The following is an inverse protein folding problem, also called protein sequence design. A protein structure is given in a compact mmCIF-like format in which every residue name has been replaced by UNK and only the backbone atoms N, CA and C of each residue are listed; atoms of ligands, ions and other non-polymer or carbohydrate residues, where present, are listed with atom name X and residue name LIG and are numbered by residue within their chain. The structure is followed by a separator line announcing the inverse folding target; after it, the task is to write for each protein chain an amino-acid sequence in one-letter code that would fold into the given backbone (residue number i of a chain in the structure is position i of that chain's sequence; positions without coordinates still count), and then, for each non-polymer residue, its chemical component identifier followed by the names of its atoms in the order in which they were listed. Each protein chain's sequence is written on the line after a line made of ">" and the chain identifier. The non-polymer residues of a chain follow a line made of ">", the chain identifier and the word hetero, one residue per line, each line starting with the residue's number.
data_IF_082026051836
#
_entry.id   IF_082026051836
#
_cell.length_a   1.000
_cell.length_b   1.000
_cell.length_c   1.000
_cell.angle_alpha   90.00
_cell.angle_beta   90.00
_cell.angle_gamma   90.00
#
_symmetry.space_group_name_H-M   'P 1'
#
loop_
_entity.id
_entity.type
_entity.pdbx_description
1 polymer ?
#
# COMPACT_ATOMS: atom_id res chain seq x y z
N UNK A 1 19.83 43.04 22.48
CA UNK A 1 20.14 41.87 23.25
C UNK A 1 19.98 40.35 22.18
N UNK A 2 21.43 39.82 22.04
CA UNK A 2 21.93 38.62 20.78
C UNK A 2 21.67 37.68 21.88
N UNK A 3 20.79 36.62 21.56
CA UNK A 3 20.81 34.97 21.90
C UNK A 3 21.50 34.67 20.83
N UNK A 4 22.00 34.00 20.51
CA UNK A 4 23.14 33.11 19.73
C UNK A 4 22.74 31.84 20.32
N UNK A 5 22.07 31.08 19.60
CA UNK A 5 22.23 29.45 19.95
C UNK A 5 23.37 28.92 18.96
N UNK A 6 24.28 28.13 19.44
CA UNK A 6 25.48 27.48 19.37
C UNK A 6 24.84 26.23 19.60
N UNK A 7 24.95 25.49 18.10
CA UNK A 7 24.72 23.88 17.86
C UNK A 7 25.79 23.77 17.70
N UNK A 8 25.67 22.98 18.92
CA UNK A 8 26.44 21.89 19.27
C UNK A 8 26.89 20.53 17.67
N UNK A 9 28.45 20.80 17.49
CA UNK A 9 28.63 20.20 16.60
C UNK A 9 29.37 18.71 17.68
N UNK A 10 28.86 17.90 18.17
CA UNK A 10 29.53 16.38 18.50
C UNK A 10 29.56 15.79 17.23
N UNK A 11 31.40 16.17 17.09
CA UNK A 11 31.72 14.85 15.90
C UNK A 11 31.33 13.25 17.51
N UNK A 12 30.71 12.38 17.14
CA UNK A 12 30.83 11.22 17.87
C UNK A 12 31.09 10.85 16.46
N UNK A 13 32.34 10.03 16.53
CA UNK A 13 33.41 9.10 16.00
C UNK A 13 32.07 7.94 16.22
N UNK A 14 32.23 7.21 14.88
CA UNK A 14 31.07 5.53 14.77
C UNK A 14 32.25 4.80 15.33
N UNK A 15 32.34 4.54 16.75
CA UNK A 15 32.77 3.08 17.01
C UNK A 15 31.40 2.37 16.91
N UNK A 16 31.96 1.06 15.71
CA UNK A 16 30.73 0.32 15.29
C UNK A 16 30.37 -0.71 16.52
N UNK A 17 29.18 -0.50 16.58
CA UNK A 17 28.65 -1.38 18.16
C UNK A 17 28.58 -2.49 17.20
N UNK A 18 29.62 -3.42 17.37
CA UNK A 18 29.78 -4.92 17.05
C UNK A 18 28.19 -5.69 17.32
N UNK A 19 27.41 -6.17 17.35
CA UNK A 19 26.26 -6.92 16.95
C UNK A 19 26.53 -7.82 17.09
N UNK A 20 26.83 -8.93 18.67
CA UNK A 20 27.48 -9.90 18.57
C UNK A 20 26.16 -11.18 18.20
N UNK A 21 25.73 -11.72 16.83
CA UNK A 21 25.26 -12.36 16.12
C UNK A 21 24.61 -13.48 17.41
N UNK A 22 23.61 -13.99 17.60
CA UNK A 22 23.10 -15.17 18.51
C UNK A 22 23.33 -16.28 17.89
N UNK A 23 23.44 -16.36 16.45
CA UNK A 23 23.85 -17.35 15.84
C UNK A 23 24.79 -17.34 14.79
N UNK A 24 25.65 -18.23 14.53
CA UNK A 24 26.69 -18.10 13.46
C UNK A 24 26.44 -17.98 11.70
N UNK A 25 25.36 -17.20 11.89
CA UNK A 25 24.64 -16.91 10.54
C UNK A 25 25.63 -15.68 9.65
N UNK A 26 26.36 -15.84 8.56
CA UNK A 26 26.93 -14.69 7.64
C UNK A 26 25.63 -13.78 7.15
N UNK A 27 24.89 -12.72 7.56
CA UNK A 27 23.96 -11.99 7.26
C UNK A 27 24.17 -10.47 6.54
N UNK A 28 25.57 -10.67 7.03
CA UNK A 28 25.74 -9.18 6.31
C UNK A 28 25.81 -8.77 4.31
N UNK A 29 25.91 -9.41 3.93
CA UNK A 29 25.16 -9.56 2.21
C UNK A 29 24.08 -8.57 2.26
N UNK A 30 22.89 -9.52 3.35
CA UNK A 30 21.42 -8.81 3.59
C UNK A 30 21.34 -8.03 3.97
N UNK A 31 21.96 -7.48 5.27
CA UNK A 31 21.13 -6.43 6.10
C UNK A 31 22.08 -4.77 5.22
N UNK A 32 22.93 -5.05 4.50
CA UNK A 32 23.39 -4.29 3.48
C UNK A 32 22.31 -3.86 2.43
N UNK A 33 21.18 -4.66 1.94
CA UNK A 33 20.69 -4.30 1.19
C UNK A 33 18.84 -3.38 2.03
N UNK A 34 18.70 -3.26 2.92
CA UNK A 34 18.25 -2.31 3.56
C UNK A 34 18.87 -1.63 4.64
N UNK A 35 18.65 -0.63 4.60
CA UNK A 35 18.70 0.59 5.41
C UNK A 35 18.23 0.39 6.83
N UNK A 36 18.62 0.47 7.90
CA UNK A 36 18.92 0.49 9.20
C UNK A 36 17.83 1.82 10.14
N UNK A 37 18.22 2.74 9.35
CA UNK A 37 17.57 4.25 9.12
C UNK A 37 16.32 4.96 8.89
N UNK A 38 16.13 5.42 9.23
CA UNK A 38 14.61 6.12 9.16
C UNK A 38 15.08 6.46 7.22
N UNK A 39 13.69 6.59 6.92
CA UNK A 39 14.00 7.22 5.86
C UNK A 39 13.56 8.35 5.69
N UNK A 40 14.33 9.68 5.54
CA UNK A 40 13.44 10.93 4.80
C UNK A 40 13.72 10.83 3.92
N UNK A 41 14.01 10.80 2.57
CA UNK A 41 13.94 10.96 1.26
C UNK A 41 13.22 9.46 0.63
N UNK A 42 12.44 10.35 -0.59
CA UNK A 42 12.06 9.03 -1.75
C UNK A 42 13.14 7.96 -2.13
N UNK A 43 14.46 8.58 -2.46
CA UNK A 43 15.34 7.43 -2.79
C UNK A 43 16.14 6.52 -2.03
N UNK A 44 15.46 6.71 -0.37
CA UNK A 44 15.96 5.75 0.72
C UNK A 44 15.12 4.76 0.39
N UNK A 45 13.55 5.12 0.47
CA UNK A 45 12.16 5.25 0.46
C UNK A 45 12.39 3.91 -0.44
N UNK A 46 12.40 4.78 -1.85
CA UNK A 46 12.43 3.53 -2.70
C UNK A 46 13.62 2.12 -2.57
N UNK A 47 14.61 2.13 -1.69
CA UNK A 47 15.99 1.17 -1.48
C UNK A 47 15.07 0.06 -0.49
N UNK A 48 13.71 0.09 0.15
CA UNK A 48 13.12 0.28 1.17
C UNK A 48 12.26 -0.95 0.50
N UNK A 49 11.46 -0.19 -0.30
CA UNK A 49 10.26 -0.51 -0.85
C UNK A 49 10.68 -1.64 -2.02
N UNK A 50 12.00 -1.39 -2.30
CA UNK A 50 12.12 -2.80 -3.00
C UNK A 50 12.73 -4.47 -2.34
N UNK A 51 13.26 -3.79 -1.60
CA UNK A 51 13.42 -4.96 -1.06
C UNK A 51 12.40 -5.66 -0.48
N UNK A 52 11.58 -5.30 0.71
CA UNK A 52 10.27 -5.54 1.09
C UNK A 52 9.07 -5.93 -0.31
N UNK A 53 9.00 -5.48 -1.35
CA UNK A 53 8.44 -5.73 -2.62
C UNK A 53 9.00 -6.98 -3.13
N UNK A 54 10.34 -7.20 -3.14
CA UNK A 54 11.05 -8.50 -3.71
C UNK A 54 10.85 -9.78 -3.18
N UNK A 55 11.31 -9.28 -1.74
CA UNK A 55 11.19 -10.54 -0.82
C UNK A 55 9.39 -11.31 -1.01
N UNK A 56 8.79 -10.30 -0.26
CA UNK A 56 7.36 -10.45 -0.54
C UNK A 56 6.93 -11.43 -1.73
N UNK A 57 7.03 -10.62 -3.16
CA UNK A 57 6.84 -11.90 -4.69
C UNK A 57 7.75 -13.08 -4.31
N UNK A 58 8.89 -12.79 -3.97
CA UNK A 58 9.37 -14.28 -3.66
C UNK A 58 9.19 -15.62 -2.83
N UNK A 59 8.29 -14.43 -1.51
CA UNK A 59 7.41 -15.55 -0.93
C UNK A 59 6.30 -16.00 -1.80
N UNK A 60 5.70 -15.57 -2.73
CA UNK A 60 4.54 -15.30 -3.28
C UNK A 60 4.41 -16.77 -4.17
N UNK A 61 6.12 -16.86 -4.48
CA UNK A 61 6.01 -18.49 -5.48
C UNK A 61 5.47 -19.23 -4.75
N UNK A 62 5.97 -19.33 -3.25
CA UNK A 62 5.75 -20.29 -2.31
C UNK A 62 4.61 -20.21 -1.98
N UNK A 63 3.74 -19.15 -1.28
CA UNK A 63 2.18 -19.41 -1.00
C UNK A 63 1.41 -18.71 -1.90
N UNK A 64 1.31 -20.07 -2.53
CA UNK A 64 0.37 -19.81 -4.15
C UNK A 64 -1.11 -19.99 -3.57
N UNK A 65 -2.09 -19.32 -4.48
CA UNK A 65 -3.25 -19.26 -3.80
C UNK A 65 -4.24 -20.42 -3.28
N UNK A 66 -3.52 -21.32 -4.30
CA UNK A 66 -4.43 -22.40 -4.12
C UNK A 66 -3.48 -23.32 -2.90
N UNK A 67 -3.98 -23.70 -1.55
CA UNK A 67 -3.98 -24.27 -0.87
C UNK A 67 -3.48 -22.75 0.21
N UNK A 68 -2.71 -21.88 -0.18
CA UNK A 68 -2.62 -20.79 1.03
C UNK A 68 -3.06 -19.57 0.89
N UNK A 69 -4.50 -19.27 0.70
CA UNK A 69 -5.33 -18.48 0.18
C UNK A 69 -5.04 -16.90 1.08
N UNK A 70 -5.05 -17.15 2.71
CA UNK A 70 -4.56 -16.35 3.74
C UNK A 70 -3.53 -15.92 3.79
N UNK A 71 -2.55 -16.66 3.47
CA UNK A 71 -1.09 -16.20 3.29
C UNK A 71 -1.13 -15.02 1.96
N UNK A 72 -1.31 -15.73 1.06
CA UNK A 72 -1.24 -14.96 -0.29
C UNK A 72 -1.93 -13.73 0.04
N UNK A 73 -3.09 -13.44 0.34
CA UNK A 73 -3.86 -12.46 0.74
C UNK A 73 -3.25 -11.41 1.20
N UNK A 74 -2.60 -11.79 2.59
CA UNK A 74 -1.76 -11.31 3.06
C UNK A 74 -0.22 -10.46 2.60
N UNK A 75 0.32 -11.37 2.25
CA UNK A 75 1.29 -11.31 1.24
C UNK A 75 1.48 -9.57 0.50
N UNK A 76 -0.28 -9.66 -0.38
CA UNK A 76 -0.28 -9.17 -1.51
C UNK A 76 -0.96 -7.96 -1.08
N UNK A 77 -1.63 -7.52 0.91
CA UNK A 77 -1.51 -6.66 1.41
C UNK A 77 -0.40 -5.73 1.87
N UNK A 78 0.13 -6.91 2.23
CA UNK A 78 1.73 -6.46 2.60
C UNK A 78 2.17 -5.62 1.00
N UNK A 79 2.82 -5.95 0.57
CA UNK A 79 2.86 -5.56 -0.88
C UNK A 79 2.12 -4.15 -1.05
N UNK A 80 0.98 -4.03 -0.84
CA UNK A 80 -0.26 -2.78 -1.06
C UNK A 80 -0.02 -2.02 -0.35
N UNK A 81 0.57 -2.53 0.91
CA UNK A 81 1.06 -0.92 2.21
C UNK A 81 2.20 -0.89 1.76
N UNK A 82 3.31 -1.24 1.02
CA UNK A 82 4.78 -0.51 0.97
C UNK A 82 4.37 0.20 -0.40
N UNK A 83 3.52 -0.31 -1.46
CA UNK A 83 3.22 0.59 -2.22
C UNK A 83 2.44 2.07 -1.95
N UNK A 84 1.93 2.11 -0.47
CA UNK A 84 0.99 3.45 0.15
C UNK A 84 2.28 4.06 1.09
N UNK A 85 3.19 3.54 1.44
CA UNK A 85 3.98 4.33 2.64
C UNK A 85 5.07 4.82 1.46
N UNK A 86 5.96 4.40 0.36
CA UNK A 86 6.97 4.69 -0.56
C UNK A 86 5.93 5.52 -1.33
N UNK A 87 4.57 6.05 -1.25
CA UNK A 87 3.96 6.98 -2.18
C UNK A 87 3.78 8.15 -1.31
N UNK A 88 3.77 8.10 0.27
CA UNK A 88 3.93 9.65 0.54
C UNK A 88 5.33 10.71 0.37
N UNK A 89 6.47 9.68 0.23
CA UNK A 89 7.93 10.52 -0.03
C UNK A 89 7.94 11.05 -1.87
N UNK A 90 6.81 11.01 -2.37
CA UNK A 90 7.07 11.10 -3.57
C UNK A 90 6.00 12.35 -3.69
N UNK A 91 6.66 13.57 -4.30
CA UNK A 91 6.13 14.98 -4.17
C UNK A 91 4.89 15.21 -5.01
N UNK A 92 5.24 14.15 -6.96
CA UNK A 92 4.54 14.01 -7.74
C UNK A 92 3.03 13.58 -7.39
N UNK A 93 2.22 13.97 -7.53
CA UNK A 93 0.96 13.55 -7.39
C UNK A 93 0.40 12.68 -8.88
N UNK A 94 0.94 12.53 -10.02
CA UNK A 94 0.82 11.68 -11.14
C UNK A 94 1.95 10.73 -11.09
N UNK A 95 2.96 10.67 -10.54
CA UNK A 95 3.71 9.60 -9.99
C UNK A 95 2.59 8.95 -8.70
N UNK A 96 2.40 9.31 -7.53
CA UNK A 96 2.13 8.67 -6.85
C UNK A 96 0.58 7.91 -7.13
N UNK A 97 -0.56 8.59 -8.18
CA UNK A 97 -1.45 8.30 -8.74
C UNK A 97 -1.21 6.86 -9.81
N UNK A 98 -0.03 6.83 -10.50
CA UNK A 98 0.72 5.68 -11.01
C UNK A 98 0.92 4.19 -10.00
N UNK A 99 1.61 4.67 -8.71
CA UNK A 99 1.88 3.85 -7.67
C UNK A 99 0.44 3.32 -6.96
N UNK A 100 -0.56 4.09 -6.75
CA UNK A 100 -1.58 3.73 -6.55
C UNK A 100 -2.65 2.80 -7.44
N UNK A 101 -2.28 3.19 -8.42
CA UNK A 101 -3.15 1.98 -10.02
C UNK A 101 -2.54 0.95 -9.79
N UNK A 102 -0.96 0.97 -9.54
CA UNK A 102 -0.58 -0.38 -9.45
C UNK A 102 -0.64 -0.99 -8.13
N UNK A 103 -1.16 -0.48 -7.27
CA UNK A 103 -1.92 -1.12 -6.05
C UNK A 103 -3.29 -1.80 -6.29
N UNK A 104 -4.16 -1.01 -6.97
CA UNK A 104 -5.29 -1.31 -7.16
C UNK A 104 -5.54 -2.76 -8.63
N UNK A 105 -4.67 -2.72 -9.49
CA UNK A 105 -4.42 -3.33 -10.26
C UNK A 105 -4.30 -5.07 -9.58
N UNK A 106 -3.48 -4.85 -8.92
CA UNK A 106 -3.40 -6.00 -7.86
C UNK A 106 -4.42 -6.56 -6.81
N UNK A 107 -4.59 -5.98 -6.05
CA UNK A 107 -6.16 -6.22 -5.17
C UNK A 107 -7.38 -6.21 -5.83
N UNK A 108 -7.94 -5.88 -7.49
CA UNK A 108 -8.94 -6.30 -7.97
C UNK A 108 -8.58 -7.78 -8.44
N UNK A 109 -7.30 -7.93 -8.77
CA UNK A 109 -6.96 -9.28 -9.33
C UNK A 109 -7.39 -10.21 -8.16
N UNK A 110 -6.87 -9.98 -7.05
CA UNK A 110 -7.22 -10.72 -5.44
C UNK A 110 -8.77 -11.22 -5.46
N UNK A 111 -8.99 -10.02 -5.36
CA UNK A 111 -10.51 -10.07 -4.98
C UNK A 111 -11.58 -11.01 -5.98
N UNK A 112 -11.13 -10.90 -7.20
CA UNK A 112 -11.48 -11.62 -8.45
C UNK A 112 -11.70 -13.04 -8.28
N UNK A 113 -10.40 -13.39 -7.75
CA UNK A 113 -10.33 -14.85 -7.82
C UNK A 113 -10.42 -15.47 -6.27
N UNK A 114 -10.99 -14.97 -5.38
CA UNK A 114 -11.13 -15.43 -4.05
C UNK A 114 -12.89 -15.81 -4.03
N UNK A 115 -13.07 -16.62 -3.00
CA UNK A 115 -14.55 -17.10 -3.21
C UNK A 115 -14.92 -16.11 -1.94
N UNK A 116 -15.78 -15.17 -2.05
CA UNK A 116 -16.43 -14.62 -0.69
C UNK A 116 -17.19 -15.11 0.18
N UNK A 117 -18.02 -16.22 0.04
CA UNK A 117 -18.74 -16.74 1.13
C UNK A 117 -17.40 -17.42 2.03
N UNK A 118 -16.27 -18.42 1.46
CA UNK A 118 -15.32 -19.15 2.15
C UNK A 118 -14.71 -17.81 3.20
N UNK A 119 -14.15 -16.59 2.74
CA UNK A 119 -13.19 -15.48 2.67
C UNK A 119 -13.28 -14.29 3.01
N UNK A 120 -15.07 -14.21 3.70
CA UNK A 120 -15.82 -12.89 3.59
C UNK A 120 -15.26 -11.72 4.17
N UNK A 121 -14.43 -12.52 5.63
CA UNK A 121 -13.45 -11.23 6.09
C UNK A 121 -12.25 -10.43 5.13
N UNK A 122 -11.81 -11.51 4.49
CA UNK A 122 -10.71 -11.05 3.64
C UNK A 122 -11.25 -10.29 2.70
N UNK A 123 -12.48 -10.82 1.88
CA UNK A 123 -12.97 -10.18 0.66
C UNK A 123 -13.34 -8.39 1.24
N UNK A 124 -14.11 -8.28 2.04
CA UNK A 124 -14.74 -6.97 2.88
C UNK A 124 -13.51 -6.11 3.52
N UNK A 125 -12.09 -6.81 3.76
CA UNK A 125 -11.02 -6.09 4.06
C UNK A 125 -10.26 -5.34 2.85
N UNK A 126 -10.31 -6.35 1.79
CA UNK A 126 -9.41 -6.27 0.50
C UNK A 126 -10.34 -4.73 -0.17
N UNK A 127 -11.84 -5.27 -0.17
CA UNK A 127 -12.86 -3.88 -0.82
C UNK A 127 -12.45 -3.07 -0.14
N UNK A 128 -12.85 -2.67 0.64
CA UNK A 128 -12.56 -1.40 2.05
C UNK A 128 -11.16 -0.77 1.37
N UNK A 129 -9.99 -1.39 1.67
CA UNK A 129 -8.79 -1.34 1.29
C UNK A 129 -8.64 -0.64 -0.63
N UNK A 130 -9.91 -1.00 -1.65
CA UNK A 130 -9.79 -0.67 -2.76
C UNK A 130 -10.29 0.74 -3.13
N UNK A 131 -11.80 0.77 -2.31
CA UNK A 131 -12.44 1.94 -1.75
C UNK A 131 -11.31 3.24 -1.66
N UNK A 132 -10.82 3.19 -0.51
CA UNK A 132 -10.17 3.96 -0.20
C UNK A 132 -9.13 4.23 -1.09
N UNK A 133 -8.29 3.19 -1.59
CA UNK A 133 -7.16 3.95 -2.53
C UNK A 133 -7.89 4.27 -4.00
N UNK A 134 -9.09 4.60 -4.49
CA UNK A 134 -9.86 5.05 -5.26
C UNK A 134 -10.07 6.28 -5.05
N UNK A 135 -10.67 6.67 -3.47
CA UNK A 135 -10.82 8.17 -2.62
C UNK A 135 -9.58 8.56 -2.45
N UNK A 136 -8.12 8.21 -2.45
CA UNK A 136 -7.42 9.04 -2.24
C UNK A 136 -6.57 9.36 -3.34
N UNK A 137 -7.14 8.54 -5.01
CA UNK A 137 -6.91 8.77 -6.02
C UNK A 137 -7.10 9.62 -6.79
N UNK A 138 -8.68 9.78 -6.24
CA UNK A 138 -9.62 10.87 -6.58
C UNK A 138 -8.86 12.04 -5.96
N UNK A 139 -8.78 12.30 -4.62
CA UNK A 139 -8.52 13.30 -3.85
C UNK A 139 -6.84 13.64 -4.36
N UNK A 140 -6.02 13.08 -4.96
CA UNK A 140 -4.64 13.27 -5.62
C UNK A 140 -5.38 14.11 -7.07
N UNK A 141 -6.36 13.77 -7.71
CA UNK A 141 -6.36 14.40 -9.21
C UNK A 141 -7.02 15.64 -8.94
N UNK A 142 -8.13 15.81 -7.61
CA UNK A 142 -8.65 16.96 -7.31
C UNK A 142 -7.12 18.24 -7.03
N UNK A 143 -6.57 17.53 -6.03
CA UNK A 143 -5.28 18.83 -5.93
C UNK A 143 -4.36 18.85 -6.59
N UNK A 144 -4.59 18.22 -8.09
CA UNK A 144 -3.64 18.49 -9.39
C UNK A 144 -4.07 19.75 -10.00
N UNK A 145 -5.56 19.32 -10.00
CA UNK A 145 -6.60 20.11 -10.78
C UNK A 145 -6.60 21.69 -10.11
N UNK A 146 -6.84 21.25 -8.86
CA UNK A 146 -6.79 23.24 -7.90
C UNK A 146 -5.39 23.74 -8.03
N UNK A 147 -4.06 22.89 -8.20
CA UNK A 147 -2.90 23.32 -7.75
C UNK A 147 -2.85 23.90 -9.35
N UNK A 148 -3.35 23.82 -11.00
CA UNK A 148 -2.88 24.08 -12.38
C UNK A 148 -3.09 25.59 -12.15
N UNK A 149 -4.10 25.84 -11.63
CA UNK A 149 -4.97 27.19 -11.68
C UNK A 149 -5.86 27.47 -13.06
N UNK A 150 -5.74 26.61 -13.74
CA UNK A 150 -6.94 26.46 -14.62
C UNK A 150 -8.39 26.21 -14.28
N UNK A 151 -9.01 26.21 -15.07
CA UNK A 151 -10.76 26.16 -15.39
C UNK A 151 -10.81 24.50 -15.10
N UNK A 152 -11.63 24.31 -14.58
CA UNK A 152 -12.14 22.70 -14.74
C UNK A 152 -11.87 22.01 -15.98
N UNK A 153 -10.71 21.33 -16.73
CA UNK A 153 -11.09 20.79 -17.66
C UNK A 153 -11.92 19.51 -18.09
N UNK A 154 -12.67 19.39 -18.66
CA UNK A 154 -13.92 18.27 -18.95
C UNK A 154 -13.20 16.70 -18.96
N UNK A 155 -12.42 16.65 -19.34
CA UNK A 155 -11.68 15.45 -19.37
C UNK A 155 -10.76 14.88 -17.95
N UNK A 156 -10.70 15.96 -17.21
CA UNK A 156 -9.82 16.00 -15.88
C UNK A 156 -11.56 15.21 -15.17
N UNK A 157 -12.58 16.30 -14.83
CA UNK A 157 -13.53 16.35 -14.21
C UNK A 157 -14.16 14.59 -14.29
N UNK A 158 -14.42 14.70 -15.52
CA UNK A 158 -15.26 12.89 -15.71
C UNK A 158 -13.90 11.50 -15.29
N UNK A 159 -12.66 12.06 -15.01
CA UNK A 159 -11.91 10.90 -14.88
C UNK A 159 -11.78 10.87 -13.39
N UNK A 160 -11.95 12.12 -12.41
CA UNK A 160 -12.50 12.44 -11.58
C UNK A 160 -13.84 11.64 -10.61
N UNK A 161 -14.74 12.15 -11.40
CA UNK A 161 -16.33 11.33 -11.43
C UNK A 161 -15.74 10.00 -11.93
N UNK A 162 -15.47 9.28 -12.54
CA UNK A 162 -15.30 7.82 -12.74
C UNK A 162 -14.32 7.23 -11.34
N UNK A 163 -13.32 8.10 -10.82
CA UNK A 163 -12.51 7.46 -9.47
C UNK A 163 -13.96 7.27 -8.38
N UNK A 164 -14.54 8.19 -8.56
CA UNK A 164 -15.64 8.65 -7.34
C UNK A 164 -16.88 7.60 -7.02
N UNK A 165 -17.28 7.18 -8.38
CA UNK A 165 -18.26 6.16 -8.28
C UNK A 165 -17.55 4.52 -8.87
N UNK A 166 -16.25 4.31 -9.10
CA UNK A 166 -15.49 3.24 -8.33
C UNK A 166 -15.44 3.07 -7.31
N UNK A 167 -15.26 3.64 -6.04
CA UNK A 167 -15.31 3.56 -4.80
C UNK A 167 -16.18 3.69 -4.32
N UNK A 168 -17.34 4.25 -4.50
CA UNK A 168 -19.08 3.89 -4.22
C UNK A 168 -19.31 2.44 -4.40
N UNK A 169 -19.30 2.37 -5.78
CA UNK A 169 -19.58 0.88 -6.36
C UNK A 169 -18.93 -0.34 -6.08
N UNK A 170 -17.54 -0.26 -5.19
CA UNK A 170 -16.57 -1.08 -5.00
C UNK A 170 -17.41 -1.36 -2.77
N UNK A 171 -17.39 -0.17 -2.45
CA UNK A 171 -18.05 -0.03 -1.22
C UNK A 171 -19.11 -0.56 -0.70
N UNK A 172 -20.32 0.06 -1.44
CA UNK A 172 -21.72 -0.72 -1.21
C UNK A 172 -22.03 -2.06 -1.92
N UNK A 173 -20.75 -2.95 -2.36
CA UNK A 173 -21.28 -4.02 -2.24
C UNK A 173 -20.48 -4.90 -0.86
N UNK A 174 -19.77 -4.08 -0.14
CA UNK A 174 -19.81 -4.64 1.01
C UNK A 174 -20.86 -4.96 2.16
N UNK A 175 -21.90 -4.47 2.40
CA UNK A 175 -22.69 -4.63 3.21
C UNK A 175 -23.66 -6.26 3.01
N UNK A 176 -23.58 -5.93 1.12
CA UNK A 176 -24.72 -7.43 0.26
C UNK A 176 -24.44 -8.47 0.50
N UNK A 177 -23.17 -8.91 1.40
CA UNK A 177 -22.95 -10.41 1.33
C UNK A 177 -23.24 -10.60 2.71
N UNK A 178 -23.77 -9.81 3.45
CA UNK A 178 -24.10 -10.64 5.13
C UNK A 178 -25.87 -10.87 4.51
N UNK A 179 -26.75 -9.88 3.63
CA UNK A 179 -27.94 -10.47 3.44
C UNK A 179 -27.83 -11.53 2.41
N UNK A 180 -26.77 -12.19 1.44
CA UNK A 180 -27.20 -13.52 0.79
C UNK A 180 -26.96 -14.09 1.62
N UNK A 181 -25.95 -14.55 2.93
CA UNK A 181 -26.24 -15.34 3.60
C UNK A 181 -27.51 -15.79 4.58
N UNK A 182 -28.03 -14.50 4.72
CA UNK A 182 -28.91 -14.56 5.53
C UNK A 182 -30.50 -15.54 5.02
N UNK A 183 -30.34 -14.90 3.42
CA UNK A 183 -31.24 -15.89 2.34
C UNK A 183 -31.14 -17.27 1.96
N UNK A 184 -29.70 -17.38 1.90
CA UNK A 184 -29.54 -18.65 1.74
C UNK A 184 -29.74 -19.76 3.10
N UNK A 185 -29.08 -18.94 4.15
CA UNK A 185 -29.85 -19.71 5.45
C UNK A 185 -31.21 -19.54 6.03
N UNK A 186 -31.95 -18.84 5.75
CA UNK A 186 -33.72 -18.88 5.45
C UNK A 186 -34.09 -19.73 4.52
N UNK A 187 -33.75 -19.92 3.34
CA UNK A 187 -34.22 -20.89 2.18
C UNK A 187 -34.10 -22.47 2.79
N UNK A 188 -33.56 -22.79 3.63
CA UNK A 188 -33.38 -24.22 4.21
C UNK A 188 -33.42 -24.12 5.20
N UNK A 189 -35.21 -23.98 5.93
CA UNK A 189 -36.22 -24.51 6.96
C UNK A 189 -37.77 -25.13 6.03
#
# INVERSE_FOLDING_TARGET
>A
MDTTLQRNTDTSTTEGLKCESRFPLEVTLIEEKCPHDYCVNFNQAKKVFQFGKDRATESLKHFVLDGFVTDHIELNQDISRLYQHVSFFEPNYDVRCKMYKRRLDMLIKIVGEINPQYYLAFTRQLQFEIGETYSDMMDMKVAILSSSGQPPNQHSVKKINLLCYSSIKILWFVPRYTEITREEVSGKI
#
